data_IF_771820375927
#
_entry.id   IF_771820375927
#
_cell.length_a   1.000
_cell.length_b   1.000
_cell.length_c   1.000
_cell.angle_alpha   90.00
_cell.angle_beta   90.00
_cell.angle_gamma   90.00
#
_symmetry.space_group_name_H-M   'P 1'
#
loop_
_entity.id
_entity.type
_entity.pdbx_description
1 polymer ?
#
# COMPACT_ATOMS: atom_id res chain seq x y z
N UNK A 1 0.78 -18.30 14.10
CA UNK A 1 0.92 -18.13 13.59
C UNK A 1 -0.06 -17.38 12.47
N UNK A 2 -1.54 -16.38 12.61
CA UNK A 2 -2.30 -16.31 11.60
C UNK A 2 -1.88 -15.97 10.06
N UNK A 3 -2.86 -17.21 9.22
CA UNK A 3 -3.10 -17.08 7.81
C UNK A 3 -2.94 -15.76 7.43
N UNK A 4 -2.20 -15.15 6.90
CA UNK A 4 -2.70 -13.48 6.52
C UNK A 4 -4.10 -13.82 5.40
N UNK A 5 -5.23 -13.62 5.39
CA UNK A 5 -6.14 -13.57 4.32
C UNK A 5 -6.57 -11.76 4.02
N UNK A 6 -7.58 -12.08 3.02
CA UNK A 6 -8.10 -10.50 2.44
C UNK A 6 -9.66 -10.02 3.22
N UNK A 7 -9.96 -9.79 4.18
CA UNK A 7 -11.14 -9.65 4.68
C UNK A 7 -11.90 -8.05 4.86
N UNK A 8 -13.19 -7.94 4.59
CA UNK A 8 -14.42 -6.95 4.36
C UNK A 8 -14.60 -6.18 5.55
N UNK A 9 -14.20 -7.01 6.31
CA UNK A 9 -13.96 -6.39 8.01
C UNK A 9 -13.57 -4.76 8.15
N UNK A 10 -14.33 -3.62 8.97
CA UNK A 10 -13.91 -2.23 9.19
C UNK A 10 -14.63 -1.45 7.81
N UNK A 11 -14.29 -0.16 8.09
CA UNK A 11 -14.69 0.62 7.25
C UNK A 11 -15.13 0.66 5.48
N UNK A 12 -15.71 0.41 4.68
CA UNK A 12 -16.05 0.16 3.63
C UNK A 12 -15.11 1.23 2.70
N UNK A 13 -15.92 2.67 3.19
CA UNK A 13 -15.19 3.98 2.57
C UNK A 13 -13.69 3.96 2.47
N UNK A 14 -12.78 3.55 4.00
CA UNK A 14 -11.09 3.77 4.09
C UNK A 14 -11.11 2.80 3.06
N UNK A 15 -11.44 1.55 3.03
CA UNK A 15 -11.21 0.23 2.21
C UNK A 15 -11.05 1.05 0.87
N UNK A 16 -12.05 1.78 0.18
CA UNK A 16 -12.32 2.03 -1.16
C UNK A 16 -11.07 2.69 -1.37
N UNK A 17 -11.01 4.18 -0.61
CA UNK A 17 -9.80 5.35 -0.76
C UNK A 17 -8.41 4.62 -0.69
N UNK A 18 -8.28 3.82 0.34
CA UNK A 18 -6.83 2.94 0.06
C UNK A 18 -6.49 2.41 -1.26
N UNK A 19 -7.05 1.66 -1.71
CA UNK A 19 -7.28 0.70 -3.27
C UNK A 19 -6.94 1.75 -3.70
N UNK A 20 -7.77 2.94 -3.74
CA UNK A 20 -7.60 3.94 -5.11
C UNK A 20 -6.23 4.60 -4.87
N UNK A 21 -5.80 4.70 -3.53
CA UNK A 21 -4.76 5.44 -3.41
C UNK A 21 -3.35 4.33 -4.09
N UNK A 22 -3.32 3.20 -3.47
CA UNK A 22 -2.34 2.27 -4.33
C UNK A 22 -2.37 2.04 -5.93
N UNK A 23 -3.54 2.06 -6.23
CA UNK A 23 -3.58 2.42 -7.95
C UNK A 23 -2.97 3.05 -8.78
N UNK A 24 -3.12 4.50 -7.59
CA UNK A 24 -2.45 5.39 -8.72
C UNK A 24 -1.15 5.28 -7.98
N UNK A 25 -0.41 4.76 -6.59
CA UNK A 25 1.10 4.89 -6.64
C UNK A 25 1.55 3.76 -6.73
N UNK A 26 0.96 2.68 -7.45
CA UNK A 26 1.50 1.51 -7.99
C UNK A 26 2.59 1.95 -9.95
N UNK A 27 2.12 3.47 -10.19
CA UNK A 27 2.51 3.75 -11.29
C UNK A 27 3.61 4.70 -11.25
N UNK A 28 3.86 5.55 -9.81
CA UNK A 28 4.90 6.38 -9.65
C UNK A 28 6.15 5.33 -9.19
N UNK A 29 7.51 5.57 -9.92
CA UNK A 29 8.38 5.18 -9.78
C UNK A 29 9.11 4.94 -8.29
N UNK A 30 8.58 5.77 -7.13
CA UNK A 30 8.92 5.32 -5.98
C UNK A 30 8.21 3.82 -5.11
N UNK A 31 7.34 3.68 -6.07
CA UNK A 31 6.48 2.34 -5.75
C UNK A 31 6.24 1.19 -6.02
N UNK A 32 6.58 1.87 -8.06
CA UNK A 32 6.46 0.63 -8.91
C UNK A 32 7.41 -0.79 -8.57
N UNK A 33 8.56 -0.72 -8.42
CA UNK A 33 9.68 -1.76 -7.80
C UNK A 33 8.58 -2.54 -6.68
N UNK A 34 8.09 -1.73 -5.44
CA UNK A 34 7.84 -2.65 -4.59
C UNK A 34 5.88 -3.73 -5.07
N UNK A 35 5.22 -3.01 -5.78
CA UNK A 35 4.12 -3.64 -6.29
C UNK A 35 4.79 -4.96 -7.22
N UNK A 36 5.85 -4.64 -7.91
CA UNK A 36 6.62 -5.67 -9.15
C UNK A 36 6.67 -6.65 -8.23
N UNK A 37 7.78 -6.59 -7.31
CA UNK A 37 7.97 -7.31 -6.15
C UNK A 37 7.19 -8.51 -5.64
N UNK A 38 5.95 -7.94 -5.12
CA UNK A 38 4.77 -8.57 -4.63
C UNK A 38 4.11 -9.37 -6.14
N UNK A 39 3.91 -8.35 -7.20
CA UNK A 39 3.52 -9.62 -8.07
C UNK A 39 4.50 -10.77 -8.53
N UNK A 40 5.89 -11.06 -8.40
CA UNK A 40 6.88 -11.41 -9.05
C UNK A 40 6.64 -12.92 -7.46
N UNK A 41 6.26 -12.79 -6.44
CA UNK A 41 6.15 -13.33 -5.57
C UNK A 41 5.11 -14.07 -5.59
N UNK A 42 4.20 -13.81 -6.80
CA UNK A 42 2.76 -14.70 -7.21
C UNK A 42 1.33 -14.15 -6.44
N UNK A 43 1.53 -12.95 -5.69
CA UNK A 43 0.07 -12.41 -5.45
C UNK A 43 -0.30 -11.80 -6.19
N UNK A 44 -2.00 -12.35 -6.27
CA UNK A 44 -2.42 -11.30 -7.36
C UNK A 44 -3.09 -10.05 -7.26
N UNK A 45 -3.33 -9.37 -8.27
CA UNK A 45 -3.06 -7.90 -8.44
C UNK A 45 -4.14 -7.59 -7.22
N UNK A 46 -5.37 -7.96 -6.74
CA UNK A 46 -6.04 -7.16 -5.41
C UNK A 46 -5.21 -7.46 -4.24
N UNK A 47 -4.17 -8.45 -3.99
CA UNK A 47 -3.77 -8.66 -2.92
C UNK A 47 -2.54 -7.70 -2.67
N UNK A 48 -1.69 -7.57 -3.75
CA UNK A 48 -0.18 -6.79 -4.30
C UNK A 48 -0.94 -5.04 -3.45
N UNK A 49 -2.00 -4.60 -4.42
CA UNK A 49 -2.58 -3.83 -3.95
C UNK A 49 -2.68 -3.48 -2.89
N UNK A 50 -3.51 -4.06 -2.05
CA UNK A 50 -3.85 -4.35 -0.63
C UNK A 50 -2.52 -4.09 0.11
N UNK A 51 -2.26 -4.65 -0.15
CA UNK A 51 -0.17 -5.15 0.63
C UNK A 51 0.19 -3.48 0.08
N UNK A 52 0.23 -3.06 -1.04
CA UNK A 52 0.55 -2.02 -0.89
C UNK A 52 0.11 -0.54 -0.26
N UNK A 53 -0.98 -0.82 -0.06
CA UNK A 53 -2.28 0.18 0.73
C UNK A 53 -1.61 0.36 1.73
N UNK A 54 -1.42 -0.82 2.35
CA UNK A 54 -1.38 -0.91 4.05
C UNK A 54 0.26 -0.65 4.42
N UNK A 55 1.22 -0.64 3.44
CA UNK A 55 2.44 0.02 3.34
C UNK A 55 2.10 2.02 3.05
N UNK A 56 1.41 2.24 1.97
CA UNK A 56 1.21 3.45 2.31
C UNK A 56 0.81 4.37 3.26
N UNK A 57 -0.24 3.47 4.38
CA UNK A 57 -1.02 4.20 5.49
C UNK A 57 -0.05 3.77 6.61
N UNK A 58 0.93 3.39 6.15
CA UNK A 58 2.07 3.31 7.68
C UNK A 58 2.87 4.21 7.97
N UNK A 59 3.17 4.45 6.11
CA UNK A 59 4.02 6.09 6.17
C UNK A 59 3.16 7.11 6.13
N UNK A 60 2.24 7.43 5.75
CA UNK A 60 1.50 8.63 6.39
C UNK A 60 1.17 8.66 7.55
N UNK A 61 0.87 7.05 8.21
CA UNK A 61 1.28 7.22 9.79
C UNK A 61 2.15 7.67 10.91
N UNK A 62 3.22 7.54 9.75
CA UNK A 62 4.90 8.36 10.46
C UNK A 62 4.60 9.30 9.90
N UNK A 63 4.81 10.09 8.79
CA UNK A 63 4.21 11.46 8.44
C UNK A 63 3.85 12.47 9.36
N UNK A 64 2.31 12.09 9.77
CA UNK A 64 1.95 12.71 10.54
C UNK A 64 1.98 13.01 11.98
N UNK A 65 2.51 11.50 11.97
CA UNK A 65 3.02 11.51 13.61
C UNK A 65 4.31 12.13 13.99
N UNK A 66 5.39 12.24 13.16
CA UNK A 66 6.37 13.11 13.22
C UNK A 66 6.17 14.30 12.36
N UNK A 67 5.39 15.16 12.22
CA UNK A 67 5.28 16.10 11.70
C UNK A 67 6.23 16.35 10.24
N UNK A 68 6.62 15.52 9.47
CA UNK A 68 7.35 15.56 8.43
C UNK A 68 6.90 15.04 7.12
N UNK A 69 7.98 15.43 6.05
CA UNK A 69 7.27 15.78 4.73
C UNK A 69 7.58 14.07 4.34
N UNK A 70 7.06 13.28 3.25
CA UNK A 70 7.67 12.32 2.59
C UNK A 70 8.92 12.80 1.80
N UNK A 71 9.68 12.35 1.93
CA UNK A 71 11.02 11.95 1.47
C UNK A 71 11.07 10.56 0.68
N UNK A 72 10.72 11.06 -0.84
CA UNK A 72 11.02 9.10 -1.58
C UNK A 72 12.50 9.17 -1.17
N UNK A 73 12.57 7.60 -1.60
CA UNK A 73 14.28 7.42 -1.79
C UNK A 73 13.87 7.27 -3.11
N UNK A 74 14.86 8.05 -3.56
CA UNK A 74 14.91 8.49 -4.82
C UNK A 74 14.97 7.37 -5.94
N UNK A 75 14.59 7.66 -7.43
CA UNK A 75 15.14 6.86 -8.34
C UNK A 75 16.40 6.82 -8.41
#
# INVERSE_FOLDING_TARGET
>A
KGRRCLSKRGDPEARRLMHNAAMSARRTAAWKGFYEALRARGLSTTEALVALARKLARVVFALLKNQSEYLPKGI
#
